data_IF_320068358720
#
_entry.id   IF_320068358720
#
_cell.length_a   1.000
_cell.length_b   1.000
_cell.length_c   1.000
_cell.angle_alpha   90.00
_cell.angle_beta   90.00
_cell.angle_gamma   90.00
#
_symmetry.space_group_name_H-M   'P 1'
#
loop_
_entity.id
_entity.type
_entity.pdbx_description
1 polymer ?
#
# COMPACT_ATOMS: atom_id res chain seq x y z
N UNK A 1 16.10 17.13 -3.11
CA UNK A 1 15.33 16.38 -2.51
C UNK A 1 14.55 15.36 -2.18
N UNK A 2 12.50 16.43 -2.06
CA UNK A 2 11.19 15.96 -1.92
C UNK A 2 10.63 15.65 -2.90
N UNK A 3 10.90 16.68 -4.42
CA UNK A 3 10.34 15.93 -5.46
C UNK A 3 11.15 15.04 -6.38
N UNK A 4 12.39 14.25 -5.74
CA UNK A 4 12.79 13.39 -6.08
C UNK A 4 12.43 12.10 -5.65
N UNK A 5 11.89 12.20 -4.30
CA UNK A 5 11.07 11.14 -3.64
C UNK A 5 9.68 11.42 -4.03
N UNK A 6 9.15 12.26 -4.27
CA UNK A 6 7.46 12.39 -4.77
C UNK A 6 7.29 11.86 -6.35
N UNK A 7 8.17 12.15 -6.96
CA UNK A 7 8.92 11.55 -8.11
C UNK A 7 9.29 10.12 -8.62
N UNK A 8 9.36 9.25 -7.10
CA UNK A 8 9.55 7.92 -7.11
C UNK A 8 10.76 7.38 -8.21
N UNK A 9 11.91 8.08 -8.25
CA UNK A 9 13.25 8.32 -9.30
C UNK A 9 14.37 8.44 -8.49
N UNK A 10 15.40 6.88 -8.79
CA UNK A 10 16.32 6.70 -8.43
C UNK A 10 17.31 7.33 -8.65
N UNK A 11 18.40 8.19 -8.43
CA UNK A 11 19.01 9.34 -8.06
C UNK A 11 20.09 9.21 -9.47
N UNK A 12 20.47 7.63 -10.58
CA UNK A 12 21.50 7.54 -11.25
C UNK A 12 21.36 8.28 -12.63
N UNK A 13 20.52 9.27 -12.42
CA UNK A 13 20.55 9.94 -14.13
C UNK A 13 20.78 11.00 -14.36
N UNK A 14 20.90 12.35 -13.29
CA UNK A 14 20.82 13.52 -13.54
C UNK A 14 21.63 14.81 -12.67
N UNK A 15 21.69 14.04 -11.40
CA UNK A 15 21.90 14.78 -9.92
C UNK A 15 20.85 15.91 -9.25
N UNK A 16 21.52 16.60 -8.61
CA UNK A 16 20.15 17.18 -7.78
C UNK A 16 19.02 18.16 -7.73
N UNK A 17 19.31 18.76 -8.57
CA UNK A 17 18.81 19.92 -9.12
C UNK A 17 18.02 20.27 -10.41
N UNK A 18 17.64 19.15 -11.03
CA UNK A 18 16.40 18.99 -11.93
C UNK A 18 15.56 19.24 -12.05
N UNK A 19 14.54 20.33 -11.45
CA UNK A 19 13.35 20.74 -11.02
C UNK A 19 12.04 20.47 -11.94
N UNK A 20 12.40 20.96 -13.31
CA UNK A 20 11.75 20.52 -14.45
C UNK A 20 11.32 19.42 -14.96
N UNK A 21 12.59 18.72 -14.52
CA UNK A 21 12.80 17.08 -14.85
C UNK A 21 11.26 16.28 -13.96
N UNK A 22 11.52 16.62 -12.55
CA UNK A 22 10.91 16.14 -11.56
C UNK A 22 9.31 16.81 -11.87
N UNK A 23 9.37 17.77 -12.27
CA UNK A 23 7.59 18.65 -12.53
C UNK A 23 7.02 17.36 -13.64
N UNK A 24 8.02 17.68 -14.81
CA UNK A 24 7.87 16.69 -16.11
C UNK A 24 7.19 15.77 -15.51
N UNK A 25 7.95 14.76 -15.11
CA UNK A 25 7.37 13.46 -14.36
C UNK A 25 6.09 13.34 -13.75
N UNK A 26 5.75 14.62 -12.97
CA UNK A 26 5.26 14.34 -11.82
C UNK A 26 3.78 14.97 -12.85
N UNK A 27 3.78 15.49 -13.50
CA UNK A 27 2.56 16.41 -14.24
C UNK A 27 2.06 14.79 -15.51
N UNK A 28 2.94 14.01 -15.88
CA UNK A 28 3.11 12.85 -16.67
C UNK A 28 2.30 12.41 -15.98
N UNK A 29 2.33 11.71 -14.82
CA UNK A 29 2.43 10.64 -13.57
C UNK A 29 0.56 11.57 -13.32
N UNK A 30 0.83 12.01 -13.26
CA UNK A 30 -0.79 13.16 -12.88
C UNK A 30 -1.72 13.02 -13.34
N UNK A 31 -1.32 13.29 -15.01
CA UNK A 31 -2.34 13.00 -16.06
C UNK A 31 -2.71 11.65 -16.51
N UNK A 32 -1.83 10.57 -16.06
CA UNK A 32 -1.78 9.17 -16.47
C UNK A 32 -2.68 8.26 -15.54
N UNK A 33 -2.61 9.03 -13.95
CA UNK A 33 -3.51 8.30 -13.08
C UNK A 33 -4.71 9.46 -13.05
N UNK A 34 -4.89 10.38 -13.90
CA UNK A 34 -6.06 10.83 -13.55
C UNK A 34 -7.55 10.30 -14.08
N UNK A 35 -8.14 9.93 -13.52
CA UNK A 35 -9.77 9.32 -13.88
C UNK A 35 -10.61 10.33 -14.28
N UNK A 36 -10.57 10.53 -15.48
CA UNK A 36 -11.67 11.54 -16.54
C UNK A 36 -13.31 11.27 -16.05
N UNK A 37 -13.47 10.01 -16.34
CA UNK A 37 -14.57 9.52 -16.20
C UNK A 37 -14.75 7.80 -16.66
N UNK A 38 -15.56 7.15 -15.91
CA UNK A 38 -16.04 5.34 -15.76
C UNK A 38 -17.03 5.63 -16.92
N UNK A 39 -17.34 3.95 -17.70
CA UNK A 39 -18.55 3.74 -18.13
C UNK A 39 -18.99 2.69 -17.27
N UNK A 40 -20.32 2.77 -17.23
CA UNK A 40 -21.18 2.02 -16.30
C UNK A 40 -22.74 1.93 -17.09
N UNK A 41 -22.72 0.81 -17.39
CA UNK A 41 -23.81 0.25 -18.12
C UNK A 41 -23.76 0.91 -19.12
N UNK A 42 -23.01 1.00 -20.16
CA UNK A 42 -23.24 1.51 -21.40
C UNK A 42 -23.14 3.13 -21.46
N UNK A 43 -23.08 4.13 -19.87
CA UNK A 43 -23.29 5.34 -20.13
C UNK A 43 -21.60 6.08 -19.17
N UNK A 44 -21.04 7.26 -20.01
CA UNK A 44 -20.45 7.54 -19.74
C UNK A 44 -20.20 8.59 -18.34
N UNK A 45 -19.94 8.21 -17.37
CA UNK A 45 -20.03 9.09 -15.74
C UNK A 45 -18.87 10.01 -16.36
N UNK A 46 -18.82 11.26 -15.98
CA UNK A 46 -18.17 11.89 -16.13
C UNK A 46 -17.78 12.88 -14.28
N UNK A 47 -19.27 13.27 -14.17
CA UNK A 47 -19.07 14.04 -12.95
C UNK A 47 -18.35 13.36 -11.52
N UNK A 48 -17.42 13.89 -11.10
CA UNK A 48 -15.96 13.31 -10.04
C UNK A 48 -16.69 12.73 -9.06
N UNK A 49 -18.01 13.13 -8.21
CA UNK A 49 -19.01 12.71 -7.17
C UNK A 49 -19.83 11.16 -7.59
N UNK A 50 -19.95 10.88 -8.95
CA UNK A 50 -20.81 9.75 -9.36
C UNK A 50 -19.52 8.80 -9.31
N UNK A 51 -18.40 9.17 -10.24
CA UNK A 51 -17.40 8.69 -10.64
C UNK A 51 -16.42 8.28 -9.28
N UNK A 52 -17.00 8.91 -8.02
CA UNK A 52 -15.88 8.56 -6.91
C UNK A 52 -17.10 7.46 -5.99
N UNK A 53 -18.48 7.60 -6.18
CA UNK A 53 -19.56 7.23 -5.86
C UNK A 53 -19.89 5.57 -6.68
N UNK A 54 -19.42 5.22 -7.43
CA UNK A 54 -19.45 4.09 -8.23
C UNK A 54 -17.86 3.16 -8.37
N UNK A 55 -17.27 4.05 -7.76
CA UNK A 55 -15.82 2.99 -7.43
C UNK A 55 -15.72 2.70 -5.96
N UNK A 56 -16.61 3.26 -4.95
CA UNK A 56 -16.74 2.78 -4.07
C UNK A 56 -17.55 1.49 -4.08
N UNK A 57 -18.78 1.78 -4.84
CA UNK A 57 -20.20 0.66 -4.22
C UNK A 57 -19.44 -0.75 -5.66
N UNK A 58 -18.95 -0.62 -6.56
CA UNK A 58 -18.14 -1.49 -7.15
C UNK A 58 -16.98 -2.41 -6.66
N UNK A 59 -16.29 -1.81 -5.54
CA UNK A 59 -15.17 -2.64 -4.34
C UNK A 59 -16.26 -2.61 -3.44
N UNK A 60 -16.86 -1.74 -2.39
CA UNK A 60 -17.77 -2.21 -1.70
C UNK A 60 -18.52 -3.82 -1.88
N UNK A 61 -19.50 -3.65 -3.12
CA UNK A 61 -19.87 -5.15 -3.59
C UNK A 61 -18.94 -5.87 -3.99
N UNK A 62 -18.09 -5.88 -4.66
CA UNK A 62 -17.20 -7.04 -4.76
C UNK A 62 -16.07 -7.53 -3.67
N UNK A 63 -15.97 -6.84 -2.47
CA UNK A 63 -15.64 -7.35 -1.36
C UNK A 63 -16.23 -7.10 -0.30
N UNK A 64 -17.44 -7.44 -0.45
CA UNK A 64 -18.91 -7.64 0.37
C UNK A 64 -18.48 -9.21 1.11
N UNK A 65 -18.99 -9.26 2.30
CA UNK A 65 -19.39 -10.67 2.63
C UNK A 65 -19.69 -11.76 1.61
N UNK A 66 -19.47 -12.56 1.29
CA UNK A 66 -20.12 -13.75 0.54
C UNK A 66 -21.41 -14.45 1.29
N UNK A 67 -21.98 -14.78 1.14
CA UNK A 67 -23.44 -15.08 1.31
C UNK A 67 -23.06 -16.55 2.30
N UNK A 68 -23.93 -16.16 3.47
CA UNK A 68 -23.73 -16.98 4.56
C UNK A 68 -23.74 -19.24 4.24
N UNK A 69 -24.08 -19.11 3.02
CA UNK A 69 -23.21 -20.84 2.31
C UNK A 69 -22.05 -20.29 2.47
N UNK A 70 -21.03 -20.83 3.61
CA UNK A 70 -19.83 -20.97 3.72
C UNK A 70 -19.91 -22.41 3.47
N UNK A 71 -19.11 -22.82 2.55
CA UNK A 71 -18.84 -23.97 3.11
C UNK A 71 -17.96 -24.30 4.10
N UNK A 72 -18.39 -25.70 5.25
CA UNK A 72 -17.84 -26.18 6.14
C UNK A 72 -16.66 -26.88 5.43
N UNK A 73 -15.51 -26.79 5.03
CA UNK A 73 -14.20 -27.59 5.09
C UNK A 73 -14.44 -28.88 6.39
N UNK A 74 -15.36 -29.66 6.25
CA UNK A 74 -14.65 -31.11 7.65
C UNK A 74 -13.35 -32.02 6.36
N UNK A 75 -12.49 -31.10 6.95
CA UNK A 75 -11.24 -31.60 6.64
C UNK A 75 -10.37 -31.60 7.69
N UNK A 76 -9.36 -33.29 8.23
CA UNK A 76 -8.66 -32.92 8.88
C UNK A 76 -7.30 -32.35 8.03
N UNK A 77 -6.73 -31.79 9.34
CA UNK A 77 -5.76 -31.36 8.69
C UNK A 77 -4.49 -32.08 8.76
N UNK A 78 -3.75 -32.92 8.18
CA UNK A 78 -2.72 -33.88 8.72
C UNK A 78 -1.51 -33.28 9.25
N UNK A 79 -1.28 -31.68 8.29
CA UNK A 79 -0.07 -31.05 8.76
C UNK A 79 -0.73 -29.73 9.72
N UNK A 80 -0.55 -30.06 10.98
CA UNK A 80 -0.71 -29.10 12.10
C UNK A 80 0.83 -28.79 12.46
N UNK A 81 0.88 -27.59 12.92
CA UNK A 81 2.02 -26.57 13.98
C UNK A 81 2.04 -27.67 15.09
N UNK A 82 3.64 -27.34 14.92
CA UNK A 82 3.79 -27.98 16.63
C UNK A 82 3.33 -27.13 17.38
N UNK A 83 3.50 -27.48 18.56
CA UNK A 83 3.49 -26.72 19.34
C UNK A 83 4.33 -25.51 20.01
N UNK A 84 5.14 -25.67 19.58
CA UNK A 84 6.57 -24.42 19.40
C UNK A 84 6.23 -23.24 18.01
N UNK A 85 5.57 -24.28 17.19
CA UNK A 85 4.86 -22.62 16.00
C UNK A 85 4.11 -22.31 16.27
N UNK A 86 2.98 -23.62 17.08
CA UNK A 86 1.79 -22.31 17.29
C UNK A 86 2.38 -20.88 18.94
N UNK A 87 3.13 -21.65 19.36
CA UNK A 87 3.71 -20.39 20.31
C UNK A 87 4.18 -19.02 19.57
N UNK A 88 5.25 -19.31 19.09
CA UNK A 88 6.06 -18.42 18.22
C UNK A 88 5.06 -17.83 17.28
N UNK A 89 4.19 -18.15 16.58
CA UNK A 89 3.11 -17.49 16.05
C UNK A 89 2.28 -16.61 16.78
N UNK A 90 1.70 -17.16 18.18
CA UNK A 90 0.76 -16.75 18.93
C UNK A 90 1.63 -15.66 20.45
N UNK A 91 2.97 -15.47 19.94
CA UNK A 91 3.61 -14.79 21.06
C UNK A 91 3.34 -13.21 20.55
N UNK A 92 3.42 -12.32 21.82
CA UNK A 92 3.36 -11.05 21.39
C UNK A 92 4.41 -10.59 20.97
N UNK A 93 4.44 -9.63 19.81
CA UNK A 93 5.81 -8.89 18.88
C UNK A 93 6.29 -7.92 19.61
N UNK A 94 7.86 -8.15 19.43
CA UNK A 94 8.82 -8.29 20.11
C UNK A 94 9.45 -6.78 19.76
N UNK A 95 10.09 -5.71 20.27
CA UNK A 95 10.92 -4.61 20.22
C UNK A 95 11.86 -5.27 18.27
N UNK A 96 12.91 -5.81 19.06
CA UNK A 96 13.07 -6.37 17.83
C UNK A 96 13.18 -7.23 16.26
N UNK A 97 11.79 -7.76 16.38
CA UNK A 97 10.85 -8.19 15.21
C UNK A 97 10.46 -6.97 14.49
N UNK A 98 10.26 -5.87 15.22
CA UNK A 98 9.69 -4.53 14.99
C UNK A 98 10.85 -4.17 13.87
N UNK A 99 12.07 -3.95 14.77
CA UNK A 99 13.16 -3.43 14.12
C UNK A 99 13.86 -4.26 12.67
N UNK A 100 13.80 -5.35 13.12
CA UNK A 100 13.76 -6.21 11.62
C UNK A 100 12.89 -5.89 10.94
N UNK A 101 12.00 -5.71 10.92
CA UNK A 101 10.98 -5.69 9.40
C UNK A 101 10.56 -4.62 8.93
N UNK A 102 11.28 -3.58 9.82
CA UNK A 102 11.75 -1.80 9.47
C UNK A 102 13.23 -1.85 8.40
N UNK A 103 14.18 -2.81 8.51
CA UNK A 103 15.23 -2.95 8.27
C UNK A 103 15.15 -3.72 7.04
N UNK A 104 14.20 -4.55 7.56
CA UNK A 104 14.37 -5.13 5.76
C UNK A 104 13.37 -4.68 4.87
N UNK A 105 12.41 -3.73 5.14
CA UNK A 105 11.94 -3.39 4.42
C UNK A 105 12.85 -1.94 3.47
N UNK A 106 12.73 -1.63 2.49
CA UNK A 106 13.51 -0.55 1.84
C UNK A 106 12.81 1.32 2.19
N UNK A 107 14.25 1.39 2.45
CA UNK A 107 13.67 2.96 2.52
C UNK A 107 12.95 3.90 1.97
N UNK A 108 12.61 3.77 0.89
CA UNK A 108 11.70 3.91 -0.37
C UNK A 108 10.63 3.82 -0.50
N UNK A 109 10.39 3.06 0.31
CA UNK A 109 9.02 2.29 -0.55
C UNK A 109 7.98 3.52 -0.06
N UNK A 110 6.38 3.29 -0.31
CA UNK A 110 5.35 4.01 -0.31
C UNK A 110 4.93 4.01 1.60
N UNK A 111 4.63 4.79 1.18
CA UNK A 111 3.94 4.80 2.75
C UNK A 111 2.70 4.07 3.06
N UNK A 112 2.65 4.38 4.43
CA UNK A 112 1.43 3.84 5.10
C UNK A 112 -0.16 4.74 5.10
N UNK A 113 -1.32 4.48 5.68
CA UNK A 113 -1.87 5.27 5.26
C UNK A 113 -1.31 6.32 6.26
N UNK A 114 -0.77 6.31 7.42
CA UNK A 114 0.03 7.10 8.50
C UNK A 114 0.78 8.47 7.46
N UNK A 115 1.05 8.40 6.65
CA UNK A 115 1.61 9.37 5.25
C UNK A 115 3.70 8.90 5.88
N UNK A 116 3.99 8.03 6.54
CA UNK A 116 5.22 7.84 6.93
C UNK A 116 6.11 6.47 6.28
N UNK A 117 6.98 6.95 6.13
CA UNK A 117 7.85 5.96 4.82
C UNK A 117 8.88 4.95 6.19
N UNK A 118 9.47 3.75 5.63
CA UNK A 118 10.41 2.66 6.83
C UNK A 118 11.54 4.01 6.64
N UNK A 119 12.03 4.60 5.65
CA UNK A 119 12.63 5.75 5.59
C UNK A 119 12.89 6.73 7.29
N UNK A 120 11.87 7.07 7.14
CA UNK A 120 11.57 7.94 8.79
C UNK A 120 11.46 7.06 10.17
N UNK A 121 10.82 5.55 9.82
CA UNK A 121 11.25 5.13 10.92
C UNK A 121 12.87 4.18 11.65
N UNK A 122 12.99 4.23 10.47
CA UNK A 122 15.07 4.06 10.67
C UNK A 122 15.14 5.07 11.13
N UNK A 123 15.32 6.67 11.05
CA UNK A 123 15.56 7.81 10.82
C UNK A 123 15.62 8.19 12.72
N UNK A 124 14.65 7.74 12.98
CA UNK A 124 14.04 8.31 14.21
C UNK A 124 13.69 7.18 15.19
N UNK A 125 14.40 5.71 14.97
CA UNK A 125 13.91 4.83 15.73
C UNK A 125 14.36 5.31 17.01
N UNK A 126 15.14 5.24 17.49
CA UNK A 126 16.03 5.74 18.82
C UNK A 126 15.04 7.17 19.64
N UNK A 127 14.06 7.67 19.14
CA UNK A 127 13.00 8.05 19.80
C UNK A 127 11.59 7.30 19.77
N UNK A 128 11.23 6.29 18.84
CA UNK A 128 10.38 5.67 18.87
C UNK A 128 10.65 4.53 19.62
N UNK A 129 11.75 4.26 19.97
CA UNK A 129 11.99 3.19 20.59
C UNK A 129 11.52 2.61 22.00
#
# INVERSE_FOLDING_TARGET
>A
MELAQKAKIKWSIEGDENFYFFHGILNKKRNQRNIWGVMVNGVWLENPTDVKQEFFNHFRNRFDRPSDNRATVDMSFLNTLSAAQQEDLERDVSKEELKRAIWDCGIDKSPGPDGFSFGFYRKFWSIIE
#
